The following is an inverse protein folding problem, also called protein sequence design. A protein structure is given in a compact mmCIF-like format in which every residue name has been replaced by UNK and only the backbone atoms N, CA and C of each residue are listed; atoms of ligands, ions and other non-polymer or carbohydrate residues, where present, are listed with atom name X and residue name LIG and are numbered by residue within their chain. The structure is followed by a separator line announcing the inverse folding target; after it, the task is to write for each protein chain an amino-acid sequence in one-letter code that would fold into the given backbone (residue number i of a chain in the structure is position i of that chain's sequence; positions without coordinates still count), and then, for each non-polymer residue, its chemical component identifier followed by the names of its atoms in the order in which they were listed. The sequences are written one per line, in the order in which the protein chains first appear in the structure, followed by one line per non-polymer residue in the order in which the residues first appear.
data_IF_234756355222
#
_entry.id   IF_234756355222
#
_cell.length_a   1.000
_cell.length_b   1.000
_cell.length_c   1.000
_cell.angle_alpha   90.00
_cell.angle_beta   90.00
_cell.angle_gamma   90.00
#
_symmetry.space_group_name_H-M   'P 1'
#
loop_
_entity.id
_entity.type
_entity.pdbx_description
1 polymer ?
#
# COMPACT_ATOMS: atom_id res chain seq x y z
N UNK A 1 1.12 -9.08 11.97
CA UNK A 1 -0.25 -8.65 13.09
C UNK A 1 0.71 -8.53 14.68
N UNK A 2 0.96 -10.04 15.04
CA UNK A 2 1.20 -9.98 16.40
C UNK A 2 2.41 -9.08 16.94
N UNK A 3 3.79 -8.36 16.18
CA UNK A 3 4.32 -7.32 16.46
C UNK A 3 3.92 -6.09 16.95
N UNK A 4 2.71 -5.75 16.11
CA UNK A 4 1.35 -4.31 16.19
C UNK A 4 0.74 -4.51 17.40
N UNK A 5 0.45 -5.69 17.38
CA UNK A 5 -0.28 -6.21 19.21
C UNK A 5 0.30 -5.73 20.34
N UNK A 6 1.83 -6.32 19.94
CA UNK A 6 2.57 -6.08 21.42
C UNK A 6 3.05 -4.49 21.62
N UNK A 7 2.90 -3.88 20.45
CA UNK A 7 3.42 -2.37 20.40
C UNK A 7 1.97 -1.58 21.32
N UNK A 8 0.88 -2.29 20.54
CA UNK A 8 -0.27 -1.64 21.09
C UNK A 8 0.22 -1.69 22.61
N UNK A 9 -0.49 -2.71 23.27
CA UNK A 9 -0.38 -3.25 24.42
C UNK A 9 1.19 -2.72 25.58
N UNK A 10 2.08 -2.40 25.06
CA UNK A 10 3.23 -1.55 25.41
C UNK A 10 3.28 -0.20 25.85
N UNK A 11 1.88 0.67 24.67
CA UNK A 11 1.52 1.94 24.61
C UNK A 11 0.37 2.04 25.75
N UNK A 12 -0.14 1.08 26.13
CA UNK A 12 -1.43 1.25 26.83
C UNK A 12 -0.89 1.29 28.03
N UNK A 13 0.22 0.64 28.47
CA UNK A 13 0.58 0.17 29.78
C UNK A 13 1.72 0.99 30.11
N UNK A 14 2.85 1.60 28.95
CA UNK A 14 3.15 3.10 29.54
C UNK A 14 2.34 4.35 29.65
N UNK A 15 1.26 4.17 29.43
CA UNK A 15 0.11 5.53 29.59
C UNK A 15 0.43 6.28 28.61
N UNK A 16 0.74 5.99 27.48
CA UNK A 16 1.08 6.96 26.27
C UNK A 16 -0.56 7.47 25.69
N UNK A 17 -0.53 8.85 25.65
CA UNK A 17 -2.31 9.47 25.30
C UNK A 17 -2.66 9.34 24.05
N UNK A 18 -1.57 8.69 23.02
CA UNK A 18 -1.82 8.74 21.28
C UNK A 18 -0.66 7.95 20.98
N UNK A 19 -1.51 7.17 19.63
CA UNK A 19 -1.14 6.11 19.26
C UNK A 19 -1.08 6.20 18.08
N UNK A 20 -0.63 6.33 16.75
CA UNK A 20 -1.18 6.48 15.40
C UNK A 20 -0.43 5.53 14.87
N UNK A 21 -1.45 4.14 13.92
CA UNK A 21 -0.96 2.92 13.55
C UNK A 21 -1.32 3.63 12.04
N UNK A 22 -0.12 3.46 10.97
CA UNK A 22 0.13 3.04 9.55
C UNK A 22 -0.37 2.21 9.09
N UNK A 23 -1.44 2.56 8.79
CA UNK A 23 -2.33 1.48 7.88
C UNK A 23 -2.24 1.40 6.36
N UNK A 24 -3.45 1.18 5.77
CA UNK A 24 -3.54 1.14 4.08
C UNK A 24 -4.70 1.00 3.83
N UNK A 25 -5.26 2.03 2.27
CA UNK A 25 -6.15 1.31 1.52
C UNK A 25 -6.42 0.14 1.15
N UNK A 26 -5.66 -0.99 1.35
CA UNK A 26 -5.79 -2.27 1.38
C UNK A 26 -6.57 -3.34 2.74
N UNK A 27 -6.85 -2.03 3.83
CA UNK A 27 -7.05 -2.45 4.87
C UNK A 27 -9.04 -2.85 4.57
N UNK A 28 -9.87 -1.73 3.22
CA UNK A 28 -10.77 -1.88 3.14
C UNK A 28 -11.77 -3.01 2.64
N UNK A 29 -12.43 -3.39 3.02
CA UNK A 29 -13.47 -4.14 2.46
C UNK A 29 -14.05 -4.12 0.97
N UNK A 30 -13.58 -5.37 -0.15
CA UNK A 30 -13.88 -4.59 -1.24
C UNK A 30 -15.29 -4.17 -1.26
N UNK A 31 -15.29 -2.91 -1.36
CA UNK A 31 -16.49 -2.20 -1.82
C UNK A 31 -17.55 -3.05 -2.76
N UNK A 32 -18.55 -3.07 -3.06
CA UNK A 32 -20.02 -3.47 -3.94
C UNK A 32 -19.38 -2.51 -5.20
N UNK A 33 -18.99 -3.05 -6.09
CA UNK A 33 -18.24 -2.12 -7.78
C UNK A 33 -19.89 -1.82 -7.87
N UNK A 34 -20.10 -0.18 -7.94
CA UNK A 34 -21.07 0.13 -9.00
C UNK A 34 -20.47 -0.12 -10.17
N UNK A 35 -21.46 -1.02 -11.02
CA UNK A 35 -20.69 -1.69 -12.11
C UNK A 35 -21.02 -0.30 -13.35
N UNK A 36 -20.26 -0.41 -14.03
CA UNK A 36 -20.22 0.11 -15.59
C UNK A 36 -18.70 -0.90 -15.96
N UNK A 37 -19.07 -1.55 -16.34
CA UNK A 37 -18.57 -2.26 -17.75
C UNK A 37 -18.55 -3.99 -18.13
N UNK A 38 -18.75 -4.19 -19.30
CA UNK A 38 -19.04 -5.61 -19.72
C UNK A 38 -18.31 -6.79 -20.07
N UNK A 39 -17.40 -7.15 -18.99
CA UNK A 39 -16.91 -8.67 -19.61
C UNK A 39 -16.51 -9.75 -18.83
N UNK A 40 -17.45 -11.36 -17.98
CA UNK A 40 -17.14 -11.95 -17.52
C UNK A 40 -15.93 -12.67 -17.79
N UNK A 41 -14.73 -11.97 -17.43
CA UNK A 41 -13.75 -13.12 -17.03
C UNK A 41 -13.84 -13.95 -15.65
N UNK A 42 -13.80 -14.97 -15.85
CA UNK A 42 -14.02 -16.01 -14.13
C UNK A 42 -13.36 -14.63 -12.90
N UNK A 43 -14.39 -14.41 -12.09
CA UNK A 43 -13.84 -13.82 -11.11
C UNK A 43 -12.52 -14.64 -10.46
N UNK A 44 -11.71 -13.87 -10.49
CA UNK A 44 -10.57 -14.22 -9.32
C UNK A 44 -10.72 -14.25 -7.66
N UNK A 45 -11.95 -15.21 -7.45
CA UNK A 45 -12.14 -15.64 -5.96
C UNK A 45 -11.30 -15.74 -5.14
N UNK A 46 -10.56 -15.40 -4.67
CA UNK A 46 -10.04 -15.64 -3.27
C UNK A 46 -8.44 -15.16 -3.90
N UNK A 47 -7.59 -14.43 -3.18
CA UNK A 47 -6.29 -14.15 -2.27
C UNK A 47 -6.50 -12.66 -2.09
N UNK A 48 -7.28 -11.83 -1.36
CA UNK A 48 -6.65 -10.07 -0.58
C UNK A 48 -5.14 -10.63 -0.17
N UNK A 49 -4.11 -10.06 -1.18
CA UNK A 49 -2.83 -10.28 -0.73
C UNK A 49 -3.01 -10.58 0.88
N UNK A 50 -1.50 -10.90 1.36
CA UNK A 50 -1.45 -11.28 2.81
C UNK A 50 -1.19 -9.85 3.98
N UNK A 51 -0.73 -9.00 2.58
CA UNK A 51 -0.63 -7.95 3.47
C UNK A 51 -2.04 -6.66 3.43
N UNK A 52 -2.86 -6.92 3.21
CA UNK A 52 -3.92 -6.32 3.03
C UNK A 52 -4.83 -6.95 3.97
N UNK A 53 -4.71 -8.24 4.04
CA UNK A 53 -5.70 -9.21 5.20
C UNK A 53 -4.83 -8.73 6.44
N UNK A 54 -3.51 -8.56 6.63
CA UNK A 54 -2.57 -8.24 7.79
C UNK A 54 -3.19 -6.78 8.56
N UNK A 55 -3.39 -6.05 7.85
CA UNK A 55 -3.70 -4.36 7.92
C UNK A 55 -5.29 -4.25 8.79
N UNK A 56 -6.45 -5.25 7.39
CA UNK A 56 -7.36 -5.52 8.28
C UNK A 56 -7.87 -6.22 9.78
N UNK A 57 -6.86 -7.36 10.07
CA UNK A 57 -6.79 -7.94 10.98
C UNK A 57 -6.48 -7.07 12.17
N UNK A 58 -5.30 -6.13 12.19
CA UNK A 58 -4.56 -5.12 12.91
C UNK A 58 -6.06 -4.09 13.09
N UNK A 59 -6.47 -3.64 12.09
CA UNK A 59 -7.86 -2.86 12.80
C UNK A 59 -8.76 -3.03 12.99
N UNK A 60 -9.45 -4.25 13.08
CA UNK A 60 -10.57 -4.74 13.79
C UNK A 60 -9.97 -5.19 15.18
N UNK A 61 -8.51 -5.48 15.25
CA UNK A 61 -7.87 -5.24 17.12
C UNK A 61 -8.03 -4.02 17.55
N UNK A 62 -7.91 -3.38 16.26
CA UNK A 62 -8.10 -1.25 17.28
C UNK A 62 -9.36 -1.58 17.92
N UNK A 63 -10.14 -1.55 16.95
CA UNK A 63 -11.97 -1.43 17.22
C UNK A 63 -12.05 -1.52 18.71
N UNK A 64 -11.61 -2.91 18.88
CA UNK A 64 -11.50 -3.73 20.62
C UNK A 64 -10.59 -2.73 21.38
N UNK A 65 -10.02 -2.47 21.04
CA UNK A 65 -8.07 -2.44 21.36
C UNK A 65 -8.64 -0.36 21.85
N UNK A 66 -9.38 0.38 21.48
CA UNK A 66 -9.64 1.73 21.62
C UNK A 66 -11.20 1.71 22.89
N UNK A 67 -11.91 0.38 22.88
CA UNK A 67 -13.14 0.41 23.20
C UNK A 67 -12.37 0.40 25.18
N UNK A 68 -10.95 -1.03 24.81
CA UNK A 68 -10.59 -0.79 26.41
C UNK A 68 -9.81 -0.25 27.02
N UNK A 69 -9.51 1.06 26.48
CA UNK A 69 -8.82 2.12 26.46
C UNK A 69 -8.98 3.21 26.15
N UNK A 70 -10.02 3.52 26.72
CA UNK A 70 -10.77 5.14 26.27
C UNK A 70 -10.02 6.59 26.33
N UNK A 71 -9.45 6.31 27.35
CA UNK A 71 -8.23 7.87 27.51
C UNK A 71 -7.42 7.79 26.35
N UNK A 72 -6.68 6.59 25.90
CA UNK A 72 -6.03 6.52 24.64
C UNK A 72 -6.64 7.05 23.48
N UNK A 73 -6.12 8.14 22.56
CA UNK A 73 -6.72 8.47 21.34
C UNK A 73 -5.91 7.51 19.83
N UNK A 74 -6.38 6.66 19.49
CA UNK A 74 -5.97 6.31 18.46
C UNK A 74 -6.83 6.72 16.79
N UNK A 75 -5.38 6.88 16.48
CA UNK A 75 -5.31 7.62 15.10
C UNK A 75 -5.12 6.50 13.66
N UNK A 76 -5.94 6.48 13.07
CA UNK A 76 -5.53 5.14 11.82
C UNK A 76 -5.31 6.06 10.58
N UNK A 77 -4.25 6.34 9.98
CA UNK A 77 -3.44 6.44 8.33
C UNK A 77 -3.96 5.40 7.39
N UNK A 78 -4.68 5.63 6.85
CA UNK A 78 -5.04 4.86 5.44
C UNK A 78 -4.52 5.25 4.39
N UNK A 79 -3.25 5.21 3.95
CA UNK A 79 -2.72 5.70 2.47
C UNK A 79 -2.81 4.66 1.40
N UNK A 80 -3.03 5.65 -0.12
CA UNK A 80 -2.82 4.48 -0.76
C UNK A 80 -1.53 4.54 -1.33
N UNK A 81 -1.13 3.70 -2.37
CA UNK A 81 0.36 3.93 -2.83
C UNK A 81 0.87 5.01 -3.01
N UNK A 82 1.77 4.73 -1.84
CA UNK A 82 3.19 6.34 -1.72
C UNK A 82 4.31 5.77 -2.81
N UNK A 83 4.57 6.94 -3.83
CA UNK A 83 5.85 6.38 -4.90
C UNK A 83 6.46 7.52 -4.00
N UNK A 84 7.91 7.29 -4.34
CA UNK A 84 9.07 8.43 -4.51
C UNK A 84 9.98 8.08 -5.80
N UNK A 85 10.63 9.87 -6.08
CA UNK A 85 11.09 9.62 -7.38
C UNK A 85 12.30 8.34 -7.36
N UNK A 86 12.93 8.26 -6.61
CA UNK A 86 14.12 7.15 -6.25
C UNK A 86 13.45 5.57 -6.95
N UNK A 87 12.26 5.48 -6.79
CA UNK A 87 11.86 4.49 -7.41
C UNK A 87 11.69 4.17 -8.99
N UNK A 88 12.06 5.32 -9.83
CA UNK A 88 11.55 5.29 -10.90
C UNK A 88 13.26 4.66 -11.51
N UNK A 89 12.41 3.32 -12.67
CA UNK A 89 13.96 3.17 -13.27
C UNK A 89 14.29 4.40 -14.20
N UNK A 90 15.71 4.25 -14.20
CA UNK A 90 16.67 5.45 -15.24
C UNK A 90 16.24 4.77 -16.58
N UNK A 91 15.64 5.94 -17.24
CA UNK A 91 15.27 5.43 -19.24
C UNK A 91 16.21 4.29 -19.58
N UNK A 92 16.21 3.13 -19.68
CA UNK A 92 17.30 2.05 -20.57
C UNK A 92 17.61 3.17 -21.86
N UNK A 93 19.08 2.85 -21.85
CA UNK A 93 19.31 3.49 -22.96
C UNK A 93 18.69 2.55 -24.18
N UNK A 94 18.04 3.28 -24.87
CA UNK A 94 17.41 2.96 -26.40
C UNK A 94 18.26 2.13 -26.40
N UNK A 95 18.07 0.80 -26.69
CA UNK A 95 18.26 -0.12 -27.74
C UNK A 95 19.35 0.51 -29.34
N UNK A 96 20.32 0.66 -29.61
CA UNK A 96 20.42 1.10 -30.64
C UNK A 96 21.15 -0.33 -31.66
N UNK A 97 20.44 -0.74 -31.92
CA UNK A 97 20.48 -2.34 -32.97
C UNK A 97 19.74 -2.00 -34.32
N UNK A 98 19.17 -0.87 -34.49
CA UNK A 98 18.73 -0.82 -35.96
C UNK A 98 19.08 0.59 -36.43
N UNK A 99 19.97 1.29 -36.16
CA UNK A 99 20.38 3.02 -36.99
C UNK A 99 21.17 2.62 -38.01
N UNK A 100 21.11 2.51 -39.23
CA UNK A 100 21.72 2.78 -40.06
C UNK A 100 23.28 4.17 -40.11
N UNK A 101 24.19 3.81 -40.73
CA UNK A 101 25.25 4.96 -40.84
C UNK A 101 24.40 6.10 -40.97
N UNK A 102 23.72 6.29 -42.08
CA UNK A 102 23.26 7.51 -42.13
C UNK A 102 22.32 8.15 -40.89
N UNK A 103 22.11 7.71 -40.07
CA UNK A 103 21.24 7.90 -38.94
C UNK A 103 22.08 7.67 -37.86
N UNK A 104 22.96 7.19 -37.79
CA UNK A 104 24.04 7.33 -36.61
C UNK A 104 24.97 8.63 -37.21
N UNK A 105 25.49 9.34 -37.71
CA UNK A 105 26.07 10.50 -38.69
C UNK A 105 25.35 11.69 -37.98
N UNK A 106 23.85 11.76 -38.27
CA UNK A 106 22.91 12.30 -37.95
C UNK A 106 22.80 13.12 -36.56
N UNK A 107 22.57 11.70 -35.71
CA UNK A 107 22.96 11.31 -34.23
C UNK A 107 23.86 12.19 -33.18
N UNK A 108 25.24 12.26 -33.99
CA UNK A 108 26.51 12.33 -33.47
C UNK A 108 27.07 13.86 -33.88
N UNK A 109 26.28 14.71 -34.73
CA UNK A 109 26.93 16.25 -34.64
C UNK A 109 27.79 15.87 -35.28
N UNK A 110 28.48 15.84 -36.61
CA UNK A 110 29.94 16.37 -36.98
C UNK A 110 29.43 15.87 -38.59
#
# INVERSE_FOLDING_TARGET
MLGSVRVFEAVAAADVPALEYASSVGAYSPGRRIARSTSPGPPMAGQRPAYTRGKAYVERFLDSFEQRHPDLRVVRMRPGFLFQRSAEEPPLPACRSNMNKQQLAKALGR
#
